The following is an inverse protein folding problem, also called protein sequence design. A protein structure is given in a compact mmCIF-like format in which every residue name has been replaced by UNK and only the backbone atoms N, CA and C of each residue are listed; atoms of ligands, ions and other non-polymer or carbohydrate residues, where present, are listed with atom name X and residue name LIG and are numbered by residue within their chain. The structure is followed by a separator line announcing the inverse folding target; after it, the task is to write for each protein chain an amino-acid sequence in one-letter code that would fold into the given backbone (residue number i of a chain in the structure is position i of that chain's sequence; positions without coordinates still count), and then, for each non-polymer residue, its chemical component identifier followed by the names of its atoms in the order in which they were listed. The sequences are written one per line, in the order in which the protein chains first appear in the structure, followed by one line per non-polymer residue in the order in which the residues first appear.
data_IF_701560286524
#
_entry.id   IF_701560286524
#
_cell.length_a   1.000
_cell.length_b   1.000
_cell.length_c   1.000
_cell.angle_alpha   90.00
_cell.angle_beta   90.00
_cell.angle_gamma   90.00
#
_symmetry.space_group_name_H-M   'P 1'
#
loop_
_entity.id
_entity.type
_entity.pdbx_description
1 polymer ?
#
# COMPACT_ATOMS: atom_id res chain seq x y z
N UNK A 1 1.04 -12.69 -12.26
CA UNK A 1 0.87 -11.56 -11.28
C UNK A 1 2.07 -10.15 -11.15
N UNK A 2 3.06 -10.36 -10.72
CA UNK A 2 4.46 -9.67 -10.33
C UNK A 2 4.96 -9.19 -11.76
N UNK A 3 5.37 -9.98 -12.86
CA UNK A 3 5.47 -9.46 -14.03
C UNK A 3 5.23 -8.26 -14.67
N UNK A 4 3.91 -8.12 -14.24
CA UNK A 4 2.96 -7.09 -14.85
C UNK A 4 3.15 -5.94 -14.18
N UNK A 5 2.72 -5.60 -13.20
CA UNK A 5 2.87 -4.82 -12.05
C UNK A 5 4.41 -4.10 -12.50
N UNK A 6 5.53 -5.15 -12.23
CA UNK A 6 7.03 -4.27 -12.50
C UNK A 6 6.94 -3.29 -13.91
N UNK A 7 6.11 -4.40 -15.33
CA UNK A 7 5.99 -3.62 -16.36
C UNK A 7 5.41 -2.52 -16.44
N UNK A 8 4.29 -1.93 -15.40
CA UNK A 8 3.48 -0.66 -15.48
C UNK A 8 4.49 -0.19 -14.77
N UNK A 9 5.63 -0.13 -13.66
CA UNK A 9 6.19 1.38 -13.03
C UNK A 9 7.14 1.50 -13.86
N UNK A 10 7.70 0.30 -14.93
CA UNK A 10 9.04 0.81 -15.66
C UNK A 10 8.49 1.52 -16.98
N UNK A 11 6.62 1.19 -17.10
CA UNK A 11 6.68 2.28 -18.49
C UNK A 11 6.11 3.35 -18.33
N UNK A 12 5.49 4.06 -16.31
CA UNK A 12 5.65 4.93 -15.87
C UNK A 12 6.67 6.05 -16.02
N UNK A 13 8.07 4.96 -15.43
CA UNK A 13 9.21 5.91 -15.27
C UNK A 13 9.82 6.25 -16.88
N UNK A 14 9.40 5.15 -18.18
CA UNK A 14 9.62 6.08 -19.26
C UNK A 14 9.29 6.98 -19.40
N UNK A 15 7.99 7.47 -19.29
CA UNK A 15 6.87 8.34 -19.44
C UNK A 15 7.24 9.47 -18.56
N UNK A 16 7.87 9.16 -17.85
CA UNK A 16 8.29 10.14 -16.83
C UNK A 16 9.79 10.98 -17.33
N UNK A 17 10.48 9.94 -17.91
CA UNK A 17 12.01 10.08 -18.32
C UNK A 17 11.79 11.18 -19.50
N UNK A 18 11.21 10.68 -20.56
CA UNK A 18 10.59 11.66 -21.68
C UNK A 18 9.85 12.88 -21.73
N UNK A 19 9.26 12.95 -20.11
CA UNK A 19 8.44 14.35 -19.70
C UNK A 19 9.70 15.16 -19.41
N UNK A 20 10.86 14.49 -18.38
CA UNK A 20 11.84 15.09 -17.88
C UNK A 20 13.10 15.71 -19.19
N UNK A 21 13.35 15.00 -19.38
CA UNK A 21 14.17 14.99 -20.91
C UNK A 21 13.51 14.47 -22.26
N UNK A 22 12.72 15.57 -22.90
CA UNK A 22 12.23 14.94 -24.16
C UNK A 22 12.91 14.15 -25.23
N UNK A 23 14.44 14.45 -25.53
CA UNK A 23 15.08 13.44 -26.06
C UNK A 23 15.83 12.28 -25.45
N UNK A 24 15.06 11.90 -24.72
CA UNK A 24 15.60 10.87 -23.87
C UNK A 24 15.18 9.13 -25.29
N UNK A 25 14.41 9.67 -26.07
CA UNK A 25 14.47 8.23 -26.73
C UNK A 25 14.70 8.54 -28.26
N UNK A 26 15.46 10.06 -28.24
CA UNK A 26 15.85 10.64 -29.88
C UNK A 26 16.66 9.64 -30.37
N UNK A 27 17.78 8.55 -29.93
CA UNK A 27 18.91 7.99 -30.20
C UNK A 27 19.08 6.09 -29.55
N UNK A 28 17.93 6.13 -29.26
CA UNK A 28 17.62 4.88 -27.95
C UNK A 28 16.28 4.07 -28.55
N UNK A 29 16.37 3.16 -28.93
CA UNK A 29 14.97 1.88 -28.80
C UNK A 29 14.64 1.94 -27.46
N UNK A 30 13.19 1.45 -27.23
CA UNK A 30 12.45 1.35 -26.15
C UNK A 30 12.93 0.19 -25.56
N UNK A 31 13.47 -0.65 -25.57
CA UNK A 31 14.39 -1.68 -24.95
C UNK A 31 15.53 -1.23 -24.30
N UNK A 32 16.33 -0.39 -25.50
CA UNK A 32 17.55 0.02 -24.54
C UNK A 32 17.55 1.39 -23.50
N UNK A 33 16.51 1.85 -23.80
CA UNK A 33 15.96 3.13 -22.56
C UNK A 33 15.12 2.20 -21.30
N UNK A 34 14.27 1.02 -21.63
CA UNK A 34 14.25 0.56 -20.22
C UNK A 34 15.12 -0.19 -19.33
N UNK A 35 16.46 -0.81 -20.55
CA UNK A 35 17.07 -1.44 -19.68
C UNK A 35 18.23 0.17 -19.00
N UNK A 36 18.43 1.14 -19.82
CA UNK A 36 19.06 1.93 -18.98
C UNK A 36 18.36 2.68 -17.47
N UNK A 37 17.13 2.61 -17.71
CA UNK A 37 16.16 2.64 -16.59
C UNK A 37 16.59 1.81 -15.40
N UNK A 38 16.33 0.71 -15.72
CA UNK A 38 17.05 -0.11 -14.82
C UNK A 38 18.49 -0.33 -14.28
N UNK A 39 19.72 -0.21 -15.41
CA UNK A 39 20.63 0.40 -15.05
C UNK A 39 20.78 1.39 -13.91
N UNK A 40 20.21 2.38 -14.16
CA UNK A 40 19.89 3.65 -13.47
C UNK A 40 19.48 3.52 -12.00
N UNK A 41 18.31 2.89 -11.75
CA UNK A 41 18.19 2.54 -10.55
C UNK A 41 18.73 1.29 -9.74
N UNK A 42 19.36 0.44 -10.28
CA UNK A 42 20.19 -0.30 -9.45
C UNK A 42 21.44 0.57 -8.92
N UNK A 43 22.39 1.69 -10.16
CA UNK A 43 23.29 2.45 -9.31
C UNK A 43 22.85 3.40 -8.33
N UNK A 44 21.83 4.03 -8.35
CA UNK A 44 21.20 4.58 -7.19
C UNK A 44 20.49 4.08 -6.17
N UNK A 45 20.56 3.28 -5.93
CA UNK A 45 19.65 2.19 -4.84
C UNK A 45 18.21 1.86 -4.90
N UNK A 46 17.71 2.63 -5.86
CA UNK A 46 16.04 2.80 -6.34
C UNK A 46 15.72 1.37 -6.23
N UNK A 47 14.53 1.23 -5.71
CA UNK A 47 13.66 -0.03 -5.82
C UNK A 47 12.16 0.29 -5.58
N UNK A 48 11.50 -0.85 -6.36
CA UNK A 48 10.13 -0.59 -6.74
C UNK A 48 9.67 -1.20 -5.46
N UNK A 49 8.72 -0.61 -4.48
CA UNK A 49 7.66 -0.88 -3.28
C UNK A 49 6.48 -0.26 -3.05
N UNK A 50 5.90 -1.18 -2.69
CA UNK A 50 4.91 -1.08 -1.79
C UNK A 50 4.34 0.60 -1.46
N UNK A 51 3.47 1.30 -1.68
CA UNK A 51 3.16 2.30 -0.78
C UNK A 51 2.88 1.90 0.35
N UNK A 52 3.11 2.68 1.77
CA UNK A 52 2.78 2.37 3.28
C UNK A 52 2.29 4.17 3.53
N UNK A 53 1.08 3.44 4.46
CA UNK A 53 0.37 4.61 5.35
C UNK A 53 1.44 5.09 6.27
N UNK A 54 1.31 6.33 6.62
CA UNK A 54 2.29 7.21 7.69
C UNK A 54 1.42 6.65 8.91
N UNK A 55 1.74 6.45 9.92
CA UNK A 55 1.37 6.08 11.32
C UNK A 55 1.07 4.42 11.74
N UNK A 56 1.65 4.01 11.01
CA UNK A 56 1.70 2.47 11.67
C UNK A 56 2.59 1.84 12.93
N UNK A 57 1.49 1.94 13.74
CA UNK A 57 1.95 1.35 15.48
C UNK A 57 2.43 -0.69 15.12
N UNK A 58 3.01 -0.69 15.59
CA UNK A 58 3.40 -2.08 15.95
C UNK A 58 2.23 -2.92 16.38
N UNK A 59 2.62 -4.52 15.46
CA UNK A 59 1.45 -4.96 15.48
C UNK A 59 1.75 -5.84 17.08
N UNK A 60 2.80 -5.53 17.86
CA UNK A 60 2.85 -5.84 19.07
C UNK A 60 1.82 -4.92 19.79
N UNK A 61 1.97 -3.30 19.71
CA UNK A 61 0.98 -2.61 20.19
C UNK A 61 -0.03 -2.47 19.97
N UNK A 62 -0.50 -2.49 18.77
CA UNK A 62 -2.02 -2.86 18.68
C UNK A 62 -2.55 -4.16 19.17
N UNK A 63 -1.85 -5.11 19.16
CA UNK A 63 -2.38 -6.55 19.65
C UNK A 63 -3.21 -6.62 21.07
N UNK A 64 -2.20 -5.57 21.86
CA UNK A 64 -2.73 -5.27 23.74
C UNK A 64 -3.82 -4.62 23.47
N UNK A 65 -4.38 -3.63 22.43
CA UNK A 65 -5.60 -2.74 22.42
C UNK A 65 -6.75 -3.82 22.15
N UNK A 66 -6.23 -4.56 20.98
CA UNK A 66 -7.56 -5.23 20.80
C UNK A 66 -7.64 -6.52 21.26
N UNK A 67 -6.58 -7.12 22.20
CA UNK A 67 -6.93 -8.07 23.19
C UNK A 67 -7.62 -7.51 24.69
N UNK A 68 -7.30 -6.28 25.03
CA UNK A 68 -7.85 -5.47 26.15
C UNK A 68 -9.40 -5.50 25.58
N UNK A 69 -9.57 -4.78 24.32
CA UNK A 69 -10.94 -4.61 23.64
C UNK A 69 -11.73 -6.18 23.75
N UNK A 70 -11.11 -7.18 23.20
CA UNK A 70 -11.82 -8.45 23.25
C UNK A 70 -12.60 -9.18 24.63
N UNK A 71 -11.67 -9.01 25.25
CA UNK A 71 -11.73 -9.43 26.79
C UNK A 71 -12.82 -8.74 27.69
N UNK A 72 -12.78 -7.52 27.30
CA UNK A 72 -13.89 -6.71 27.34
C UNK A 72 -15.27 -6.49 27.17
N UNK A 73 -15.26 -7.06 25.96
CA UNK A 73 -16.64 -7.07 24.63
C UNK A 73 -17.09 -8.60 25.18
N UNK A 74 -16.17 -9.70 25.51
CA UNK A 74 -16.58 -11.04 25.70
C UNK A 74 -17.35 -11.45 27.52
N UNK A 75 -16.62 -10.49 27.95
CA UNK A 75 -17.10 -10.38 29.47
C UNK A 75 -18.55 -9.84 29.44
N UNK A 76 -18.49 -8.57 28.32
CA UNK A 76 -20.11 -8.13 28.18
C UNK A 76 -21.22 -9.23 27.71
N UNK A 77 -20.83 -9.86 26.42
CA UNK A 77 -21.10 -10.97 25.51
C UNK A 77 -21.84 -12.37 26.87
N UNK A 78 -20.96 -12.52 28.01
CA UNK A 78 -21.15 -13.22 28.50
C UNK A 78 -21.78 -13.48 29.85
N UNK A 79 -21.17 -11.93 30.72
CA UNK A 79 -21.74 -12.12 32.13
C UNK A 79 -22.82 -10.75 31.61
N UNK A 80 -22.97 -9.90 31.06
CA UNK A 80 -23.60 -8.63 30.74
C UNK A 80 -25.16 -9.02 30.02
N UNK A 81 -26.17 -8.77 31.10
CA UNK A 81 -27.36 -8.80 30.88
C UNK A 81 -27.84 -8.25 29.32
N UNK A 82 -27.32 -7.64 28.63
CA UNK A 82 -27.91 -6.91 27.14
C UNK A 82 -28.33 -7.54 26.09
N UNK A 83 -27.16 -8.73 26.22
CA UNK A 83 -27.22 -9.86 24.64
C UNK A 83 -27.98 -11.20 25.64
N UNK A 84 -28.03 -10.90 27.23
CA UNK A 84 -28.42 -12.77 27.72
C UNK A 84 -29.87 -12.72 27.37
N UNK A 85 -30.54 -13.27 26.64
CA UNK A 85 -32.02 -13.64 25.99
C UNK A 85 -32.04 -13.89 24.69
N UNK A 86 -31.13 -12.65 23.83
CA UNK A 86 -31.10 -12.90 22.35
C UNK A 86 -30.48 -13.96 21.76
N UNK A 87 -30.35 -13.94 20.46
CA UNK A 87 -29.76 -14.32 19.56
C UNK A 87 -28.69 -13.42 19.70
N UNK A 88 -27.19 -13.56 20.05
CA UNK A 88 -26.55 -12.94 20.46
C UNK A 88 -25.46 -11.89 19.60
N UNK A 89 -25.85 -12.43 18.07
CA UNK A 89 -25.35 -11.49 16.89
C UNK A 89 -26.61 -11.10 16.08
N UNK A 90 -28.22 -11.11 15.90
CA UNK A 90 -29.27 -10.81 15.74
C UNK A 90 -29.44 -9.43 15.10
N UNK A 91 -28.89 -8.26 16.45
CA UNK A 91 -28.71 -6.95 16.68
C UNK A 91 -27.57 -6.01 16.47
N UNK A 92 -25.81 -6.81 15.64
CA UNK A 92 -25.34 -6.71 15.83
C UNK A 92 -25.10 -6.11 13.91
N UNK A 93 -25.58 -5.09 13.70
CA UNK A 93 -25.03 -4.01 12.28
C UNK A 93 -23.90 -3.42 12.81
N UNK A 94 -22.79 -4.04 11.86
CA UNK A 94 -21.66 -3.16 11.11
C UNK A 94 -21.64 -2.39 9.81
N UNK A 95 -21.53 -0.97 10.37
CA UNK A 95 -21.05 0.11 9.37
C UNK A 95 -19.54 0.28 9.01
N UNK A 96 -19.24 0.47 8.22
CA UNK A 96 -17.71 1.03 7.48
C UNK A 96 -18.30 1.97 5.95
N UNK A 97 -17.23 2.89 6.04
CA UNK A 97 -17.06 3.84 4.59
C UNK A 97 -15.57 3.03 4.02
N UNK A 98 -16.02 2.56 2.91
CA UNK A 98 -15.12 2.59 2.03
C UNK A 98 -15.64 3.61 0.93
N UNK A 99 -13.95 4.03 0.89
CA UNK A 99 -14.15 5.11 -0.43
C UNK A 99 -14.24 4.26 -1.99
N UNK A 100 -14.83 4.63 -3.40
CA UNK A 100 -14.97 4.89 -4.32
C UNK A 100 -13.70 5.27 -5.12
N UNK A 101 -12.73 4.22 -5.76
CA UNK A 101 -11.87 5.49 -6.50
C UNK A 101 -12.37 5.20 -7.99
N UNK A 102 -12.20 6.74 -8.42
CA UNK A 102 -12.76 6.78 -9.66
C UNK A 102 -11.38 6.58 -10.47
N UNK A 103 -10.09 7.04 -10.13
CA UNK A 103 -8.63 6.28 -10.63
C UNK A 103 -7.90 5.84 -9.78
N UNK A 104 -7.64 4.59 -9.93
CA UNK A 104 -6.60 3.32 -9.30
C UNK A 104 -5.47 4.02 -9.50
N UNK A 105 -4.96 5.02 -8.07
CA UNK A 105 -3.36 5.42 -8.37
C UNK A 105 -2.58 4.00 -7.81
N UNK A 106 -1.35 3.89 -8.56
CA UNK A 106 -0.42 2.68 -8.61
C UNK A 106 -0.29 2.58 -7.21
N UNK A 107 -0.55 0.81 -6.87
CA UNK A 107 -0.10 0.91 -5.04
C UNK A 107 1.17 0.47 -4.84
N UNK A 108 2.07 1.09 -5.74
CA UNK A 108 3.81 0.96 -5.88
C UNK A 108 4.08 1.89 -6.74
N UNK A 109 5.12 2.57 -5.73
CA UNK A 109 5.88 3.72 -6.09
C UNK A 109 7.82 3.15 -6.06
N UNK A 110 8.31 4.37 -6.25
CA UNK A 110 10.04 3.96 -6.64
C UNK A 110 11.05 4.74 -5.58
N UNK A 111 11.32 4.43 -4.55
CA UNK A 111 11.92 4.68 -3.52
C UNK A 111 13.55 4.01 -3.15
N UNK A 112 13.85 4.85 -2.10
CA UNK A 112 15.41 4.16 -2.07
C UNK A 112 15.54 3.00 -1.19
N UNK A 113 15.88 1.86 -1.58
CA UNK A 113 16.69 0.63 -1.31
C UNK A 113 16.38 0.67 0.71
N UNK A 114 15.71 0.74 1.81
CA UNK A 114 16.15 0.40 2.98
C UNK A 114 14.83 1.03 3.82
N UNK A 115 14.30 2.57 2.93
CA UNK A 115 13.30 3.06 3.51
C UNK A 115 12.04 1.98 4.11
N UNK A 116 11.76 2.44 5.54
CA UNK A 116 10.83 1.80 6.37
C UNK A 116 8.83 2.29 5.90
N UNK A 117 9.01 3.50 5.46
CA UNK A 117 7.41 4.02 5.30
C UNK A 117 8.17 4.38 3.97
N UNK A 118 7.09 3.76 2.50
CA UNK A 118 7.06 4.39 1.10
C UNK A 118 6.24 5.09 1.33
N UNK A 119 5.86 6.41 1.02
CA UNK A 119 4.64 7.41 0.73
C UNK A 119 4.75 7.75 -0.66
N UNK A 120 3.42 8.33 -0.58
CA UNK A 120 3.48 8.72 -1.99
C UNK A 120 2.89 10.37 -1.65
N UNK A 121 4.65 10.88 -2.13
CA UNK A 121 4.44 12.33 -2.31
C UNK A 121 3.09 13.07 -3.26
N UNK A 122 2.36 13.14 -3.25
CA UNK A 122 1.33 13.76 -3.64
C UNK A 122 1.54 15.16 -3.84
#
# INVERSE_FOLDING_TARGET
MRRNKVRAVTSRLLMMSIKLEPRFLDSRTEAAAVEYLRRFRLRNRLSIRRITHKGRRKRSEVQVVADEFGNSMRYKLETGSVLAGYDKYEHLYNMDQTSIYVDMNPKTTITFRGDRDVDVVQ
#
